data_IF_751425371390
#
_entry.id   IF_751425371390
#
_cell.length_a   1.000
_cell.length_b   1.000
_cell.length_c   1.000
_cell.angle_alpha   90.00
_cell.angle_beta   90.00
_cell.angle_gamma   90.00
#
_symmetry.space_group_name_H-M   'P 1'
#
loop_
_entity.id
_entity.type
_entity.pdbx_description
1 polymer ?
#
# COMPACT_ATOMS: atom_id res chain seq x y z
N UNK A 1 -1.44 -0.91 -16.37
CA UNK A 1 -1.46 0.23 -15.51
C UNK A 1 -0.57 1.36 -16.19
N UNK A 2 -0.77 2.41 -15.43
CA UNK A 2 -0.31 4.12 -16.71
C UNK A 2 1.03 4.62 -16.93
N UNK A 3 1.87 3.38 -15.77
CA UNK A 3 3.66 3.38 -15.77
C UNK A 3 4.02 2.27 -16.82
N UNK A 4 3.54 1.94 -17.03
CA UNK A 4 4.08 0.69 -18.22
C UNK A 4 5.44 0.58 -18.73
N UNK A 5 5.66 1.72 -19.27
CA UNK A 5 6.61 2.01 -20.46
C UNK A 5 7.57 2.58 -19.55
N UNK A 6 7.84 3.00 -18.40
CA UNK A 6 8.49 3.43 -17.38
C UNK A 6 9.09 2.22 -16.34
N UNK A 7 8.40 1.29 -16.19
CA UNK A 7 9.12 0.14 -15.63
C UNK A 7 10.58 -0.18 -16.05
N UNK A 8 11.16 -0.17 -17.17
CA UNK A 8 12.60 -0.21 -17.40
C UNK A 8 13.25 0.53 -17.48
N UNK A 9 12.67 1.91 -17.48
CA UNK A 9 13.45 3.44 -17.32
C UNK A 9 13.76 3.44 -15.89
N UNK A 10 12.64 2.84 -14.57
CA UNK A 10 12.90 3.02 -13.51
C UNK A 10 14.32 1.85 -12.41
N UNK A 11 13.90 0.63 -13.22
CA UNK A 11 14.57 -0.28 -12.99
C UNK A 11 15.97 0.27 -13.25
N UNK A 12 16.44 0.48 -14.55
CA UNK A 12 17.66 1.23 -15.07
C UNK A 12 18.52 2.36 -14.08
N UNK A 13 17.80 3.50 -14.28
CA UNK A 13 17.84 4.59 -13.13
C UNK A 13 18.13 4.11 -11.46
N UNK A 14 17.44 2.83 -11.04
CA UNK A 14 18.06 2.94 -9.49
C UNK A 14 19.34 1.88 -9.91
N UNK A 15 18.84 0.89 -10.69
CA UNK A 15 20.20 -0.50 -10.99
C UNK A 15 22.05 0.20 -11.56
N UNK A 16 21.61 0.90 -12.60
CA UNK A 16 22.88 1.69 -13.54
C UNK A 16 23.53 2.91 -12.93
N UNK A 17 22.21 3.61 -12.48
CA UNK A 17 22.67 5.42 -11.97
C UNK A 17 22.85 5.92 -10.10
N UNK A 18 22.55 4.10 -9.84
CA UNK A 18 22.24 4.23 -8.23
C UNK A 18 21.08 4.86 -7.47
N UNK A 19 20.13 5.47 -8.10
CA UNK A 19 19.59 6.59 -7.56
C UNK A 19 18.85 5.73 -6.58
N UNK A 20 18.02 6.44 -5.63
CA UNK A 20 17.72 6.36 -4.64
C UNK A 20 16.00 5.17 -4.82
N UNK A 21 15.12 4.97 -4.77
CA UNK A 21 13.80 4.32 -4.90
C UNK A 21 13.11 5.65 -5.52
N UNK A 22 13.19 6.95 -4.27
CA UNK A 22 12.66 7.96 -4.37
C UNK A 22 12.53 8.87 -5.56
N UNK A 23 14.05 8.76 -6.03
CA UNK A 23 14.17 9.97 -6.97
C UNK A 23 14.15 9.35 -8.33
N UNK A 24 14.12 8.08 -8.08
CA UNK A 24 13.55 7.34 -9.51
C UNK A 24 12.14 8.00 -9.59
N UNK A 25 11.45 7.81 -8.97
CA UNK A 25 9.83 8.18 -8.66
C UNK A 25 9.58 9.84 -9.02
N UNK A 26 10.72 10.61 -8.52
CA UNK A 26 10.42 12.09 -8.91
C UNK A 26 10.85 12.15 -10.12
N UNK A 27 12.24 11.49 -10.49
CA UNK A 27 12.42 11.57 -11.65
C UNK A 27 11.57 11.21 -13.22
N UNK A 28 10.62 10.05 -13.01
CA UNK A 28 9.59 9.68 -14.24
C UNK A 28 8.29 10.30 -13.37
N UNK A 29 7.91 11.15 -12.91
CA UNK A 29 6.44 11.58 -12.52
C UNK A 29 5.69 10.62 -11.81
N UNK A 30 6.40 9.28 -10.93
CA UNK A 30 5.35 8.20 -10.35
C UNK A 30 5.43 8.25 -9.04
N UNK A 31 4.32 7.96 -8.64
CA UNK A 31 3.85 8.47 -7.23
C UNK A 31 5.21 7.31 -6.39
N UNK A 32 5.16 7.91 -4.82
CA UNK A 32 6.37 7.37 -4.36
C UNK A 32 5.73 6.29 -3.56
N UNK A 33 5.04 5.68 -3.55
CA UNK A 33 3.78 4.65 -3.16
C UNK A 33 4.00 3.35 -4.50
N UNK A 34 3.80 4.11 -5.47
CA UNK A 34 4.05 3.41 -6.51
C UNK A 34 5.05 2.52 -6.98
N UNK A 35 5.97 3.95 -7.04
CA UNK A 35 7.87 3.37 -7.11
C UNK A 35 8.00 2.32 -6.28
N UNK A 36 7.98 2.48 -5.12
CA UNK A 36 7.86 1.29 -4.02
C UNK A 36 7.49 0.14 -4.38
N UNK A 37 6.26 0.09 -4.41
CA UNK A 37 5.90 -0.93 -4.58
C UNK A 37 6.27 -2.05 -5.73
N UNK A 38 6.49 -1.46 -7.09
CA UNK A 38 6.96 -1.71 -8.11
C UNK A 38 8.53 -2.39 -7.72
N UNK A 39 9.22 -2.21 -6.91
CA UNK A 39 10.86 -2.30 -6.56
C UNK A 39 10.69 -3.69 -5.41
N UNK A 40 9.02 -3.68 -4.31
CA UNK A 40 9.13 -4.25 -3.68
C UNK A 40 8.72 -6.28 -4.50
N UNK A 41 7.81 -5.71 -5.33
CA UNK A 41 7.35 -6.80 -6.25
C UNK A 41 8.16 -7.36 -7.53
N UNK A 42 9.79 -6.62 -7.60
CA UNK A 42 10.48 -6.69 -8.81
C UNK A 42 11.46 -7.75 -7.82
N UNK A 43 11.70 -7.22 -6.37
CA UNK A 43 12.55 -8.47 -5.66
C UNK A 43 11.68 -9.41 -5.22
N UNK A 44 10.78 -9.50 -4.84
CA UNK A 44 9.74 -10.74 -4.88
C UNK A 44 9.56 -11.98 -5.99
N UNK A 45 9.65 -11.36 -7.21
CA UNK A 45 9.73 -12.28 -8.14
C UNK A 45 11.37 -12.89 -8.38
N UNK A 46 11.89 -12.46 -7.90
CA UNK A 46 13.55 -12.71 -7.54
C UNK A 46 14.49 -12.58 -9.13
N UNK A 47 13.92 -11.63 -10.22
CA UNK A 47 14.57 -11.37 -11.09
C UNK A 47 15.89 -10.78 -10.79
N UNK A 48 17.06 -11.27 -11.18
CA UNK A 48 18.30 -9.96 -11.04
C UNK A 48 18.14 -9.09 -12.02
N UNK A 49 18.66 -8.17 -12.11
CA UNK A 49 18.99 -7.09 -12.74
C UNK A 49 20.19 -7.13 -13.42
N UNK A 50 20.94 -7.15 -14.39
CA UNK A 50 20.34 -7.01 -15.75
C UNK A 50 19.24 -8.02 -16.16
N UNK A 51 18.23 -7.24 -16.81
CA UNK A 51 17.11 -8.25 -17.40
C UNK A 51 17.53 -8.92 -18.67
N UNK A 52 17.37 -10.38 -18.60
CA UNK A 52 18.09 -10.87 -20.05
C UNK A 52 16.75 -10.50 -21.03
N UNK A 53 17.76 -10.94 -22.09
CA UNK A 53 17.05 -10.02 -23.64
C UNK A 53 15.96 -10.73 -23.84
N UNK A 54 15.33 -11.52 -23.67
CA UNK A 54 14.00 -12.13 -23.63
C UNK A 54 13.05 -11.36 -22.82
N UNK A 55 13.33 -10.21 -22.17
CA UNK A 55 12.38 -9.66 -21.29
C UNK A 55 11.97 -8.68 -21.70
N UNK A 56 10.59 -8.73 -22.75
CA UNK A 56 9.75 -7.06 -23.06
C UNK A 56 9.32 -6.64 -21.89
N UNK A 57 8.80 -4.83 -22.14
CA UNK A 57 8.15 -4.03 -21.17
C UNK A 57 6.54 -4.84 -20.67
N UNK A 58 6.27 -5.75 -21.59
CA UNK A 58 4.68 -6.72 -21.24
C UNK A 58 4.25 -7.17 -20.59
N UNK A 59 5.59 -8.16 -20.65
CA UNK A 59 6.20 -9.45 -19.97
C UNK A 59 6.76 -9.24 -18.17
N UNK A 60 7.57 -7.92 -18.65
CA UNK A 60 8.12 -7.84 -17.44
C UNK A 60 6.60 -7.54 -16.80
N UNK A 61 5.52 -6.20 -17.18
CA UNK A 61 4.30 -6.14 -16.38
C UNK A 61 3.55 -6.80 -15.77
N UNK A 62 3.52 -8.25 -16.91
CA UNK A 62 2.05 -9.10 -16.58
C UNK A 62 3.44 -10.45 -15.48
N UNK A 63 4.72 -9.98 -15.31
CA UNK A 63 5.34 -10.70 -14.13
C UNK A 63 5.18 -10.04 -13.23
N UNK A 64 5.76 -8.58 -12.95
CA UNK A 64 5.27 -7.93 -11.49
C UNK A 64 3.93 -7.01 -10.80
N UNK A 65 2.77 -7.67 -12.10
CA UNK A 65 1.33 -7.16 -11.79
C UNK A 65 0.37 -8.61 -12.26
N UNK A 66 0.79 -9.33 -11.97
CA UNK A 66 0.07 -11.09 -12.92
C UNK A 66 -2.05 -9.81 -12.53
N UNK A 67 -2.49 -10.23 -13.69
CA UNK A 67 -3.93 -9.78 -14.09
C UNK A 67 -4.46 -10.34 -13.23
N UNK A 68 -4.75 -9.41 -11.71
CA UNK A 68 -6.01 -9.55 -11.19
C UNK A 68 -6.83 -8.96 -12.10
N UNK A 69 -7.47 -10.04 -12.01
CA UNK A 69 -8.89 -8.85 -12.75
C UNK A 69 -9.59 -8.29 -11.65
N UNK A 70 -9.31 -7.16 -11.64
CA UNK A 70 -10.10 -6.37 -11.44
C UNK A 70 -11.58 -6.27 -11.50
N UNK A 71 -12.33 -6.03 -9.99
CA UNK A 71 -13.82 -6.23 -9.92
C UNK A 71 -14.61 -5.44 -10.03
N UNK A 72 -14.46 -5.12 -11.59
CA UNK A 72 -14.95 -4.31 -12.44
C UNK A 72 -15.50 -4.83 -13.72
N UNK A 73 -15.52 -5.84 -13.93
CA UNK A 73 -16.59 -6.88 -14.78
C UNK A 73 -17.60 -7.57 -13.97
N UNK A 74 -18.09 -6.52 -13.26
CA UNK A 74 -19.72 -6.94 -12.80
C UNK A 74 -20.41 -6.19 -14.23
N UNK A 75 -20.54 -7.01 -14.98
CA UNK A 75 -22.11 -7.22 -15.88
C UNK A 75 -22.02 -8.14 -17.30
N UNK A 76 -22.67 -9.17 -17.26
CA UNK A 76 -23.41 -9.66 -18.64
C UNK A 76 -22.69 -11.04 -18.93
N UNK A 77 -22.08 -12.26 -18.77
CA UNK A 77 -23.11 -13.12 -19.13
C UNK A 77 -23.16 -14.50 -18.11
N UNK A 78 -24.19 -15.18 -18.49
CA UNK A 78 -24.32 -16.91 -18.06
C UNK A 78 -23.47 -17.71 -17.59
N UNK A 79 -23.77 -18.56 -16.37
CA UNK A 79 -23.45 -19.48 -16.12
C UNK A 79 -23.02 -20.81 -16.81
N UNK A 80 -21.90 -21.64 -17.21
CA UNK A 80 -22.36 -22.98 -16.44
C UNK A 80 -20.46 -23.14 -16.01
N UNK A 81 -20.54 -23.73 -14.72
CA UNK A 81 -19.47 -24.31 -14.11
C UNK A 81 -19.25 -25.54 -14.26
N UNK A 82 -17.95 -26.23 -14.26
CA UNK A 82 -17.08 -26.34 -13.14
C UNK A 82 -15.43 -26.37 -13.32
N UNK A 83 -14.54 -25.95 -12.95
CA UNK A 83 -13.19 -26.74 -12.81
C UNK A 83 -12.14 -25.60 -11.53
N UNK A 84 -12.50 -26.64 -10.53
CA UNK A 84 -11.23 -26.03 -9.43
C UNK A 84 -10.04 -25.47 -9.49
N UNK A 85 -9.70 -24.63 -9.26
CA UNK A 85 -8.34 -23.77 -9.35
C UNK A 85 -8.43 -22.51 -8.25
N UNK A 86 -7.90 -23.38 -7.15
CA UNK A 86 -7.11 -23.25 -5.95
C UNK A 86 -6.41 -21.96 -6.04
N UNK A 87 -6.78 -20.34 -6.73
CA UNK A 87 -5.72 -19.41 -6.79
C UNK A 87 -5.71 -18.85 -5.62
N UNK A 88 -4.27 -18.60 -5.05
CA UNK A 88 -3.82 -18.19 -3.56
C UNK A 88 -4.25 -17.08 -3.34
N UNK A 89 -5.52 -16.67 -3.02
CA UNK A 89 -6.44 -15.41 -2.32
C UNK A 89 -5.14 -14.64 -2.18
N UNK A 90 -4.61 -13.58 -2.56
CA UNK A 90 -3.11 -12.20 -2.22
C UNK A 90 -4.18 -11.81 -0.82
N UNK A 91 -4.21 -12.62 0.13
CA UNK A 91 -4.59 -11.52 1.59
C UNK A 91 -3.99 -9.97 1.68
N UNK A 92 -5.06 -9.26 0.80
CA UNK A 92 -5.01 -7.05 1.36
C UNK A 92 -4.51 -7.54 3.02
N UNK A 93 -3.72 -7.33 3.07
CA UNK A 93 -3.46 -6.52 4.72
C UNK A 93 -4.72 -6.15 4.86
N UNK A 94 -5.04 -6.48 6.11
CA UNK A 94 -6.40 -5.92 6.82
C UNK A 94 -6.20 -3.91 6.69
N UNK A 95 -7.00 -3.14 6.11
CA UNK A 95 -6.64 -2.12 6.05
C UNK A 95 -6.52 -1.36 7.39
N UNK A 96 -5.70 -0.76 8.16
CA UNK A 96 -5.67 -0.48 9.31
C UNK A 96 -7.39 0.73 9.64
N UNK A 97 -7.98 -0.15 11.43
CA UNK A 97 -9.28 0.35 11.36
C UNK A 97 -9.58 0.99 11.66
N UNK A 98 -10.33 1.86 10.65
CA UNK A 98 -10.95 3.28 10.60
C UNK A 98 -11.96 3.47 11.12
N UNK A 99 -11.25 3.91 12.77
CA UNK A 99 -12.13 4.56 13.80
C UNK A 99 -12.87 5.83 13.49
N UNK A 100 -14.63 5.53 14.07
CA UNK A 100 -15.33 7.16 14.02
C UNK A 100 -15.05 8.12 14.64
N UNK A 101 -15.33 8.87 13.83
CA UNK A 101 -14.10 10.44 14.03
C UNK A 101 -15.31 11.10 15.72
N UNK A 102 -16.33 10.58 15.92
CA UNK A 102 -16.86 10.82 17.27
C UNK A 102 -15.99 10.22 18.58
N UNK A 103 -15.84 8.61 18.39
CA UNK A 103 -14.68 8.16 18.86
C UNK A 103 -12.96 8.40 19.36
N UNK A 104 -12.78 8.85 18.27
CA UNK A 104 -11.19 9.85 18.30
C UNK A 104 -11.15 10.80 18.99
N UNK A 105 -12.38 11.65 19.20
CA UNK A 105 -12.68 12.87 19.94
C UNK A 105 -12.93 13.06 21.00
N UNK A 106 -13.79 11.83 21.62
CA UNK A 106 -14.34 11.12 23.34
C UNK A 106 -12.94 11.25 23.46
N UNK A 107 -12.22 10.58 22.85
CA UNK A 107 -10.54 9.26 24.07
C UNK A 107 -9.59 10.89 23.66
N UNK A 108 -9.20 11.62 22.61
CA UNK A 108 -8.58 12.87 22.70
C UNK A 108 -9.41 14.07 24.01
N UNK A 109 -10.39 13.71 23.84
CA UNK A 109 -10.93 14.54 25.06
C UNK A 109 -10.35 14.28 26.79
N UNK A 110 -10.82 12.89 26.70
CA UNK A 110 -10.49 12.17 27.85
C UNK A 110 -9.04 12.47 28.38
N UNK A 111 -8.32 12.32 27.26
CA UNK A 111 -7.01 11.82 27.27
C UNK A 111 -6.40 13.54 27.96
N UNK A 112 -7.03 14.52 27.70
CA UNK A 112 -7.07 16.16 28.01
C UNK A 112 -7.11 16.13 29.62
N UNK A 113 -7.63 15.25 30.31
CA UNK A 113 -7.94 15.31 31.81
C UNK A 113 -6.61 15.62 32.72
N UNK A 114 -6.37 16.57 33.68
CA UNK A 114 -5.02 16.12 34.51
C UNK A 114 -4.91 14.64 34.79
N UNK A 115 -4.13 14.19 35.07
CA UNK A 115 -3.69 13.04 35.40
C UNK A 115 -4.24 12.06 34.82
N UNK A 116 -4.45 11.98 33.36
CA UNK A 116 -4.81 11.14 32.47
C UNK A 116 -3.67 10.06 31.94
N UNK A 117 -3.64 8.66 32.55
CA UNK A 117 -2.78 8.10 31.55
C UNK A 117 -3.23 7.65 30.74
N UNK A 118 -2.40 8.11 29.41
CA UNK A 118 -3.00 7.89 27.61
C UNK A 118 -2.58 6.59 27.08
N UNK A 119 -1.81 6.01 28.08
CA UNK A 119 -1.62 4.75 28.00
C UNK A 119 -2.32 3.40 28.27
N UNK A 120 -2.55 3.92 29.51
CA UNK A 120 -3.81 2.88 30.22
C UNK A 120 -5.26 2.90 29.42
N UNK A 121 -5.70 4.47 28.99
CA UNK A 121 -7.00 4.47 28.05
C UNK A 121 -6.80 3.82 27.05
N UNK A 122 -5.87 4.13 25.74
CA UNK A 122 -5.62 3.14 24.74
C UNK A 122 -5.80 1.62 25.05
N UNK A 123 -4.84 1.31 25.93
CA UNK A 123 -5.38 -0.55 26.21
C UNK A 123 -7.00 -0.61 26.56
N UNK A 124 -7.13 0.35 27.67
CA UNK A 124 -9.09 -0.06 27.98
C UNK A 124 -9.73 -0.43 26.61
N UNK A 125 -9.32 0.70 25.94
CA UNK A 125 -9.97 1.00 24.82
C UNK A 125 -9.61 0.01 23.58
N UNK A 126 -8.66 -0.90 23.42
CA UNK A 126 -8.35 -1.91 22.27
C UNK A 126 -7.14 -1.10 21.37
N UNK A 127 -7.16 -0.14 21.39
CA UNK A 127 -6.15 1.13 20.96
C UNK A 127 -4.81 1.24 21.11
N UNK A 128 -3.85 1.44 19.71
CA UNK A 128 -2.75 1.96 20.12
C UNK A 128 -2.61 3.36 20.64
N UNK A 129 -1.55 3.48 21.46
CA UNK A 129 -1.19 4.57 22.51
C UNK A 129 -0.42 5.86 21.73
N UNK A 130 0.53 5.32 20.99
CA UNK A 130 0.87 6.43 19.80
C UNK A 130 -0.64 6.62 18.92
N UNK A 131 -1.37 5.70 18.72
CA UNK A 131 -2.68 6.55 17.92
C UNK A 131 -3.60 7.62 18.96
N UNK A 132 -3.51 7.18 20.19
CA UNK A 132 -4.46 8.14 20.51
C UNK A 132 -3.36 9.54 21.37
N UNK A 133 -2.65 9.24 21.34
CA UNK A 133 -1.43 10.89 21.68
C UNK A 133 -1.22 11.55 20.51
N UNK A 134 -1.43 10.90 18.86
CA UNK A 134 -1.90 11.67 17.85
C UNK A 134 -3.28 12.43 17.52
N UNK A 135 -3.69 11.61 18.61
CA UNK A 135 -5.47 12.23 18.19
C UNK A 135 -5.82 13.23 18.76
N UNK A 136 -4.96 13.38 19.98
CA UNK A 136 -5.00 14.06 20.90
C UNK A 136 -4.15 15.66 20.47
N UNK A 137 -3.21 15.49 19.96
CA UNK A 137 -2.48 16.18 19.39
C UNK A 137 -3.40 16.78 18.15
N UNK A 138 -3.96 16.74 17.68
CA UNK A 138 -4.80 16.87 16.12
C UNK A 138 -6.41 17.80 16.86
N UNK A 139 -6.04 17.27 17.98
CA UNK A 139 -7.60 17.57 18.79
C UNK A 139 -7.22 19.10 18.93
N UNK A 140 -5.90 19.39 20.14
CA UNK A 140 -5.13 20.50 20.38
C UNK A 140 -5.54 21.38 19.38
N UNK A 141 -4.60 20.91 18.05
CA UNK A 141 -4.65 21.38 17.22
C UNK A 141 -6.34 22.17 15.69
N UNK A 142 -7.55 21.60 16.55
CA UNK A 142 -8.79 21.43 16.09
C UNK A 142 -8.72 21.08 14.66
N UNK A 143 -7.55 20.36 14.21
CA UNK A 143 -7.50 19.66 12.75
C UNK A 143 -8.69 18.12 13.43
N UNK A 144 -9.03 17.47 14.86
CA UNK A 144 -9.29 15.98 14.66
C UNK A 144 -10.88 16.06 13.89
#
# INVERSE_FOLDING_TARGET
MKYRTLLFDALRLHFDEHLSRLDVGRRLGIPKSTICDLFVRFNKQGVSWPLPDRMTSDKLESLLYPARITADIIEITDIPEPALVEEPVARKRPRRPNFPHEFKITLAEKSLQPGANVAQLAREHGINDNLLFNWRNLYKRGLL
#
